data_IF_711323353476
#
_entry.id   IF_711323353476
#
_cell.length_a   1.000
_cell.length_b   1.000
_cell.length_c   1.000
_cell.angle_alpha   90.00
_cell.angle_beta   90.00
_cell.angle_gamma   90.00
#
_symmetry.space_group_name_H-M   'P 1'
#
loop_
_entity.id
_entity.type
_entity.pdbx_description
1 polymer ?
#
# COMPACT_ATOMS: atom_id res chain seq x y z
N UNK A 1 -32.09 31.36 5.04
CA UNK A 1 -30.39 31.07 5.73
C UNK A 1 -31.42 30.18 6.87
N UNK A 2 -31.30 28.67 6.51
CA UNK A 2 -31.44 27.61 7.13
C UNK A 2 -31.03 27.34 8.31
N UNK A 3 -31.23 27.56 9.86
CA UNK A 3 -29.95 26.95 10.94
C UNK A 3 -29.93 25.57 10.72
N UNK A 4 -28.43 24.98 10.67
CA UNK A 4 -27.99 23.65 10.50
C UNK A 4 -28.18 23.36 12.24
N UNK A 5 -29.42 22.54 12.63
CA UNK A 5 -29.28 21.96 13.76
C UNK A 5 -28.65 20.75 13.98
N UNK A 6 -27.50 21.23 14.48
CA UNK A 6 -26.25 20.31 15.53
C UNK A 6 -27.41 18.98 16.06
N UNK A 7 -27.44 18.14 15.41
CA UNK A 7 -27.91 16.46 16.40
C UNK A 7 -27.26 16.33 17.41
N UNK A 8 -27.70 15.84 18.28
CA UNK A 8 -27.10 15.50 19.95
C UNK A 8 -26.77 14.13 19.78
N UNK A 9 -25.53 13.81 20.67
CA UNK A 9 -25.27 11.84 20.63
C UNK A 9 -26.76 11.40 20.96
N UNK A 10 -27.54 11.66 22.28
CA UNK A 10 -28.54 11.17 22.06
C UNK A 10 -29.80 11.10 21.29
N UNK A 11 -29.99 12.09 20.48
CA UNK A 11 -30.84 11.63 19.58
C UNK A 11 -30.99 10.86 18.11
N UNK A 12 -29.34 10.83 18.04
CA UNK A 12 -28.47 10.09 16.80
C UNK A 12 -28.49 8.77 17.66
N UNK A 13 -28.53 8.20 19.17
CA UNK A 13 -29.04 6.82 19.60
C UNK A 13 -30.40 6.53 19.42
N UNK A 14 -31.08 7.32 19.43
CA UNK A 14 -32.35 7.08 19.90
C UNK A 14 -32.99 6.38 18.24
N UNK A 15 -32.56 7.17 17.35
CA UNK A 15 -32.80 7.13 15.55
C UNK A 15 -32.08 5.44 15.57
N UNK A 16 -31.37 5.40 15.94
CA UNK A 16 -29.86 3.80 16.06
C UNK A 16 -31.11 2.73 16.39
N UNK A 17 -31.29 2.49 17.52
CA UNK A 17 -32.39 2.19 18.32
C UNK A 17 -33.70 2.26 17.71
N UNK A 18 -34.02 2.90 17.02
CA UNK A 18 -35.89 2.93 16.52
C UNK A 18 -35.52 2.56 15.27
N UNK A 19 -34.50 2.40 14.41
CA UNK A 19 -34.21 1.68 13.15
C UNK A 19 -33.57 0.26 13.23
N UNK A 20 -33.52 -0.02 14.66
CA UNK A 20 -33.10 -1.81 14.89
C UNK A 20 -34.44 -2.42 14.59
N UNK A 21 -35.31 -1.43 15.98
CA UNK A 21 -36.39 -2.27 15.86
C UNK A 21 -37.09 -2.09 15.09
N UNK A 22 -37.56 -0.87 13.82
CA UNK A 22 -38.70 -0.66 13.08
C UNK A 22 -37.90 -1.02 11.81
N UNK A 23 -37.08 -1.66 11.30
CA UNK A 23 -36.46 -1.86 10.38
C UNK A 23 -36.41 -0.64 8.91
N UNK A 24 -36.48 0.26 9.59
CA UNK A 24 -36.65 1.27 8.74
C UNK A 24 -35.87 2.67 8.38
N UNK A 25 -35.16 2.97 7.35
CA UNK A 25 -34.44 4.07 7.39
C UNK A 25 -34.81 5.25 7.57
N UNK A 26 -34.03 5.43 9.05
CA UNK A 26 -34.52 6.64 9.48
C UNK A 26 -33.31 7.50 9.66
N UNK A 27 -33.45 8.67 9.47
CA UNK A 27 -32.37 10.07 8.79
C UNK A 27 -31.10 9.36 8.57
N UNK A 28 -31.13 8.34 7.93
CA UNK A 28 -29.64 7.77 6.94
C UNK A 28 -29.29 6.64 7.89
N UNK A 29 -29.52 6.30 8.98
CA UNK A 29 -29.45 5.32 9.82
C UNK A 29 -29.88 4.05 8.88
N UNK A 30 -29.60 2.87 9.07
CA UNK A 30 -29.90 2.08 8.31
C UNK A 30 -29.97 0.57 9.19
N UNK A 31 -29.83 1.10 10.52
CA UNK A 31 -29.66 -0.07 11.52
C UNK A 31 -28.13 -1.02 11.65
N UNK A 32 -28.10 -1.79 12.57
CA UNK A 32 -27.15 -2.75 12.90
C UNK A 32 -27.06 -3.26 11.45
N UNK A 33 -25.60 -3.29 11.11
CA UNK A 33 -24.77 -3.83 10.21
C UNK A 33 -24.84 -5.11 9.96
N UNK A 34 -24.95 -5.66 8.67
CA UNK A 34 -25.16 -7.24 8.65
C UNK A 34 -23.73 -7.98 8.87
N UNK A 35 -22.73 -7.10 9.17
CA UNK A 35 -21.53 -7.40 9.12
C UNK A 35 -20.99 -7.22 10.86
N UNK A 36 -22.02 -6.38 11.92
CA UNK A 36 -22.13 -6.31 12.88
C UNK A 36 -21.74 -7.79 14.04
N UNK A 37 -22.37 -8.84 13.75
CA UNK A 37 -22.49 -9.95 13.97
C UNK A 37 -21.15 -10.82 13.38
N UNK A 38 -20.47 -10.29 12.75
CA UNK A 38 -19.28 -10.96 12.21
C UNK A 38 -17.90 -10.13 12.65
N UNK A 39 -17.79 -10.53 14.56
CA UNK A 39 -16.73 -9.62 15.01
C UNK A 39 -15.64 -10.69 14.98
N UNK A 40 -16.14 -11.16 15.13
CA UNK A 40 -14.68 -13.32 15.30
C UNK A 40 -14.01 -13.46 14.07
N UNK A 41 -14.03 -13.09 12.98
CA UNK A 41 -13.24 -13.47 11.94
C UNK A 41 -11.63 -13.90 12.61
N UNK A 42 -11.01 -14.99 12.58
CA UNK A 42 -9.83 -15.34 13.29
C UNK A 42 -9.12 -14.70 12.52
N UNK A 43 -8.24 -14.20 13.26
CA UNK A 43 -6.90 -14.13 12.39
C UNK A 43 -6.13 -15.43 11.98
N UNK A 44 -5.20 -15.08 10.82
CA UNK A 44 -5.26 -13.64 9.61
C UNK A 44 -6.33 -13.07 8.86
N UNK A 45 -7.70 -14.07 8.81
CA UNK A 45 -8.94 -13.88 8.06
C UNK A 45 -8.84 -11.96 8.33
N UNK A 46 -9.56 -11.73 9.55
CA UNK A 46 -9.53 -10.75 9.49
C UNK A 46 -8.59 -8.93 9.21
N UNK A 47 -7.41 -9.62 9.29
CA UNK A 47 -6.26 -8.29 8.64
C UNK A 47 -6.28 -8.37 6.82
N UNK A 48 -7.70 -8.10 6.25
CA UNK A 48 -7.43 -7.89 4.87
C UNK A 48 -6.64 -6.70 4.56
N UNK A 49 -4.62 -7.31 4.49
CA UNK A 49 -3.87 -6.41 4.26
C UNK A 49 -4.12 -5.92 2.76
N UNK A 50 -4.48 -4.91 2.66
CA UNK A 50 -4.50 -4.38 1.26
C UNK A 50 -3.10 -4.01 0.84
N UNK A 51 -2.45 -4.45 -0.23
CA UNK A 51 -0.88 -4.14 -0.41
C UNK A 51 -1.01 -3.10 -1.03
N UNK A 52 -1.88 -2.44 -1.90
CA UNK A 52 -1.74 -0.75 -1.98
C UNK A 52 -1.85 -0.11 -1.22
N UNK A 53 -2.73 -0.19 -0.55
CA UNK A 53 -2.71 0.35 0.65
C UNK A 53 -1.43 0.53 1.98
N UNK A 54 -0.77 -0.41 1.94
CA UNK A 54 -0.04 -1.25 2.83
C UNK A 54 1.64 -0.50 2.20
N UNK A 55 1.87 -1.45 1.29
CA UNK A 55 2.94 -1.83 0.40
C UNK A 55 3.17 -0.36 -0.62
N UNK A 56 2.41 0.16 -1.26
CA UNK A 56 2.30 0.99 -1.85
C UNK A 56 2.05 2.65 -1.77
N UNK A 57 1.16 2.68 -0.99
CA UNK A 57 0.86 3.98 -0.86
C UNK A 57 1.14 4.21 0.65
N UNK A 58 1.64 3.60 1.15
CA UNK A 58 2.12 3.69 2.89
C UNK A 58 3.76 3.56 2.39
N UNK A 59 4.46 2.39 2.78
CA UNK A 59 5.49 2.04 2.69
C UNK A 59 6.27 2.69 1.67
N UNK A 60 6.28 2.12 0.38
CA UNK A 60 7.08 2.42 -0.61
C UNK A 60 7.57 3.71 -0.60
N UNK A 61 6.04 4.99 -0.61
CA UNK A 61 5.53 5.92 -1.14
C UNK A 61 6.85 6.91 0.20
N UNK A 62 6.60 6.05 1.33
CA UNK A 62 7.42 7.27 2.58
C UNK A 62 8.97 6.70 2.44
N UNK A 63 9.14 5.71 1.74
CA UNK A 63 10.85 5.04 1.77
C UNK A 63 11.20 6.31 0.01
N UNK A 64 10.28 6.49 -0.75
CA UNK A 64 10.62 7.02 -1.81
C UNK A 64 11.02 8.45 -1.25
N UNK A 65 10.11 9.25 -0.77
CA UNK A 65 9.80 10.53 0.19
C UNK A 65 10.98 10.70 0.80
N UNK A 66 11.65 9.85 1.79
CA UNK A 66 12.83 9.76 2.20
C UNK A 66 14.25 9.87 2.04
N UNK A 67 14.21 9.21 1.01
CA UNK A 67 15.09 9.59 -0.57
C UNK A 67 15.19 10.41 -1.21
N UNK A 68 13.95 11.19 -1.59
CA UNK A 68 13.94 12.25 -2.07
C UNK A 68 14.77 13.59 -1.27
N UNK A 69 14.46 13.45 0.14
CA UNK A 69 14.84 14.51 1.18
C UNK A 69 15.99 14.25 0.95
N UNK A 70 17.09 13.37 0.73
CA UNK A 70 18.38 13.44 0.57
C UNK A 70 19.05 13.77 -0.58
N UNK A 71 18.19 13.98 -1.44
CA UNK A 71 18.71 14.29 -3.05
C UNK A 71 18.80 16.20 -3.18
N UNK A 72 19.61 16.48 -3.90
CA UNK A 72 19.71 18.13 -4.09
C UNK A 72 18.17 18.56 -4.87
N UNK A 73 17.61 19.73 -5.06
CA UNK A 73 16.81 20.21 -5.26
C UNK A 73 17.07 20.11 -7.01
N UNK A 74 17.98 19.98 -7.61
CA UNK A 74 18.53 20.05 -8.88
C UNK A 74 18.34 18.56 -9.28
N UNK A 75 18.80 17.65 -8.17
CA UNK A 75 18.58 15.98 -8.91
C UNK A 75 17.23 15.68 -8.86
N UNK A 76 16.48 15.99 -8.16
CA UNK A 76 15.17 15.82 -8.03
C UNK A 76 14.59 16.51 -9.49
N UNK A 77 15.00 17.53 -9.51
CA UNK A 77 14.31 18.27 -11.02
C UNK A 77 14.30 17.08 -12.01
N UNK A 78 15.81 16.32 -12.18
CA UNK A 78 16.35 15.89 -13.15
C UNK A 78 15.21 14.52 -12.97
N UNK A 79 15.30 13.96 -12.18
CA UNK A 79 14.33 12.85 -11.97
C UNK A 79 12.83 12.70 -12.04
N UNK A 80 12.26 13.75 -11.82
CA UNK A 80 10.91 14.16 -11.89
C UNK A 80 10.64 14.53 -13.73
N UNK A 81 11.83 14.87 -14.38
CA UNK A 81 12.14 15.23 -15.70
C UNK A 81 11.99 13.53 -16.07
N UNK A 82 13.09 12.69 -16.31
CA UNK A 82 12.98 11.63 -16.81
C UNK A 82 11.63 10.63 -15.99
N UNK A 83 11.16 10.73 -15.04
CA UNK A 83 9.95 9.95 -15.04
C UNK A 83 8.36 10.09 -15.56
N UNK A 84 8.61 11.85 -15.96
CA UNK A 84 7.75 11.76 -16.82
C UNK A 84 7.61 11.63 -18.31
N UNK A 85 9.04 11.54 -18.89
CA UNK A 85 9.45 11.26 -20.16
C UNK A 85 9.88 9.53 -20.34
N UNK A 86 9.42 8.91 -19.18
CA UNK A 86 9.69 7.22 -18.99
C UNK A 86 8.53 6.86 -20.14
N UNK A 87 8.87 6.29 -21.40
CA UNK A 87 7.92 5.31 -21.98
C UNK A 87 7.06 4.18 -21.68
N UNK A 88 5.76 3.90 -21.31
CA UNK A 88 5.60 2.54 -21.69
C UNK A 88 4.83 2.04 -22.14
N UNK A 89 4.70 0.35 -22.52
CA UNK A 89 3.92 0.06 -23.45
C UNK A 89 2.85 0.40 -23.05
N UNK A 90 1.96 0.51 -24.35
CA UNK A 90 0.58 0.61 -24.64
C UNK A 90 -0.67 0.47 -24.22
N UNK A 91 -0.72 -0.97 -23.24
CA UNK A 91 -1.49 -1.81 -22.24
C UNK A 91 -1.20 -0.80 -20.76
N UNK A 92 -0.03 -0.08 -20.46
CA UNK A 92 0.07 0.87 -18.83
C UNK A 92 -1.44 2.39 -19.27
N UNK A 93 -2.18 1.82 -18.65
CA UNK A 93 -3.15 3.04 -18.70
C UNK A 93 -2.95 4.14 -18.04
N UNK A 94 -1.69 4.68 -17.21
CA UNK A 94 -0.85 5.76 -16.63
C UNK A 94 0.55 5.75 -16.62
N UNK A 95 1.10 6.93 -17.03
CA UNK A 95 1.97 7.16 -17.11
C UNK A 95 2.56 7.41 -15.40
N UNK A 96 4.33 7.86 -15.40
CA UNK A 96 4.62 7.92 -14.17
C UNK A 96 4.72 9.27 -13.76
N UNK A 97 4.11 10.00 -12.40
CA UNK A 97 4.26 11.17 -11.92
C UNK A 97 5.67 11.57 -11.14
N UNK A 98 5.86 12.69 -10.86
CA UNK A 98 7.17 13.30 -10.71
C UNK A 98 7.01 13.37 -8.93
N UNK A 99 7.92 13.25 -8.44
CA UNK A 99 8.58 13.15 -7.16
C UNK A 99 7.49 14.43 -6.58
N UNK A 100 7.64 15.53 -7.23
CA UNK A 100 7.01 16.36 -6.64
C UNK A 100 5.23 16.06 -6.29
N UNK A 101 4.68 14.94 -6.59
CA UNK A 101 3.19 14.79 -7.11
C UNK A 101 2.64 13.71 -5.67
N UNK A 102 3.82 13.21 -5.24
CA UNK A 102 3.93 12.27 -4.43
C UNK A 102 2.55 11.89 -3.12
N UNK A 103 2.49 13.03 -2.74
CA UNK A 103 1.32 13.38 -2.30
C UNK A 103 -0.45 13.11 -2.75
N UNK A 104 -0.43 12.98 -3.65
CA UNK A 104 -1.85 12.98 -4.70
C UNK A 104 -1.70 11.90 -5.85
N UNK A 105 -0.28 10.83 -5.62
CA UNK A 105 -0.28 10.10 -6.42
C UNK A 105 -0.95 8.93 -6.33
N UNK A 106 -1.63 7.94 -7.21
CA UNK A 106 -2.64 6.68 -7.08
C UNK A 106 -1.97 5.41 -7.21
N UNK A 107 -2.59 4.57 -6.26
CA UNK A 107 -1.19 3.32 -6.18
C UNK A 107 -0.94 2.68 -7.59
N UNK A 108 -2.06 2.48 -8.32
CA UNK A 108 -1.47 1.77 -9.92
C UNK A 108 -0.26 2.47 -10.43
N UNK A 109 -0.18 4.09 -10.13
CA UNK A 109 1.21 4.79 -10.95
C UNK A 109 2.61 4.37 -9.67
N UNK A 110 2.06 4.35 -8.23
CA UNK A 110 3.28 3.68 -7.58
C UNK A 110 3.86 2.84 -7.87
N UNK A 111 2.48 1.52 -7.89
CA UNK A 111 2.76 0.00 -8.63
C UNK A 111 4.17 0.09 -9.95
N UNK A 112 3.60 1.09 -10.64
CA UNK A 112 5.01 1.26 -11.97
C UNK A 112 5.96 2.10 -11.70
N UNK A 113 5.80 2.70 -10.79
CA UNK A 113 7.22 3.46 -10.11
C UNK A 113 8.16 1.90 -9.58
N UNK A 114 7.59 1.30 -8.54
CA UNK A 114 8.24 0.54 -7.77
C UNK A 114 8.91 -0.70 -9.25
N UNK A 115 7.90 -1.44 -9.48
CA UNK A 115 8.35 -2.39 -10.53
C UNK A 115 8.89 -2.08 -11.59
N UNK A 116 9.36 -0.57 -12.49
CA UNK A 116 10.02 -0.03 -13.53
C UNK A 116 10.13 1.44 -13.21
N UNK A 117 10.29 2.17 -12.65
CA UNK A 117 10.32 3.69 -12.42
C UNK A 117 11.30 3.88 -11.29
N UNK A 118 11.66 2.86 -10.15
CA UNK A 118 12.66 3.57 -8.91
C UNK A 118 14.25 3.00 -9.25
N UNK A 119 14.46 1.82 -9.85
CA UNK A 119 15.65 1.34 -9.75
C UNK A 119 16.45 2.23 -11.43
N UNK A 120 15.81 2.07 -12.32
CA UNK A 120 16.37 2.51 -13.47
C UNK A 120 16.32 4.09 -13.16
N UNK A 121 15.75 5.18 -12.64
CA UNK A 121 15.81 7.19 -12.07
C UNK A 121 16.93 6.99 -11.12
N UNK A 122 16.61 5.88 -10.38
CA UNK A 122 17.48 6.36 -9.02
C UNK A 122 18.63 5.26 -8.37
N UNK A 123 19.36 4.26 -9.60
CA UNK A 123 20.18 3.67 -8.68
C UNK A 123 21.79 4.73 -9.01
N UNK A 124 21.54 5.56 -9.73
CA UNK A 124 23.03 6.50 -9.81
C UNK A 124 23.55 7.21 -8.66
N UNK A 125 22.22 7.04 -7.55
CA UNK A 125 22.45 8.09 -6.51
C UNK A 125 22.25 6.91 -5.54
N UNK A 126 22.56 5.68 -5.24
CA UNK A 126 22.74 4.75 -4.55
C UNK A 126 23.72 3.96 -4.95
N UNK A 127 24.24 3.20 -3.15
CA UNK A 127 25.31 2.20 -3.30
C UNK A 127 24.74 0.69 -3.70
N UNK A 128 25.64 -0.08 -3.64
CA UNK A 128 24.99 -1.14 -4.65
C UNK A 128 24.17 -2.25 -3.28
N UNK A 129 25.08 -1.67 -2.19
CA UNK A 129 24.02 -2.50 -1.05
C UNK A 129 22.43 -1.89 -0.47
N UNK A 130 22.52 -0.32 -0.80
CA UNK A 130 21.05 0.69 -1.28
C UNK A 130 20.59 -0.20 -2.22
N UNK A 131 20.66 -0.32 -3.01
CA UNK A 131 20.35 -1.00 -4.48
C UNK A 131 19.92 -2.58 -3.83
N UNK A 132 20.55 -3.63 -3.80
CA UNK A 132 20.48 -4.72 -3.35
C UNK A 132 19.02 -5.13 -2.37
N UNK A 133 19.06 -4.13 -1.65
CA UNK A 133 18.24 -3.84 -0.06
C UNK A 133 16.56 -3.47 -1.18
N UNK A 134 16.70 -2.48 -1.81
CA UNK A 134 15.60 -2.44 -2.41
C UNK A 134 14.53 -2.97 -3.62
N UNK A 135 15.88 -4.02 -4.39
CA UNK A 135 15.90 -5.03 -5.02
C UNK A 135 14.57 -6.16 -4.10
N UNK A 136 15.18 -6.40 -2.71
CA UNK A 136 14.67 -7.13 -2.13
C UNK A 136 12.85 -7.20 -2.33
N UNK A 137 12.71 -6.17 -1.99
CA UNK A 137 11.24 -5.33 -1.28
C UNK A 137 10.75 -5.75 -2.87
N UNK A 138 11.06 -5.12 -4.34
CA UNK A 138 10.75 -5.36 -5.81
C UNK A 138 10.57 -6.92 -5.75
N UNK A 139 11.51 -7.46 -5.97
CA UNK A 139 11.07 -9.09 -5.75
C UNK A 139 10.59 -10.16 -4.97
N UNK A 140 10.47 -9.47 -3.68
CA UNK A 140 9.43 -10.01 -2.66
C UNK A 140 7.79 -10.15 -3.70
N UNK A 141 7.89 -8.55 -3.72
CA UNK A 141 6.18 -7.90 -3.54
C UNK A 141 6.33 -8.84 -5.54
N UNK A 142 6.80 -8.51 -6.45
CA UNK A 142 6.71 -9.48 -7.77
C UNK A 142 6.54 -10.91 -8.01
N UNK A 143 7.15 -11.72 -7.00
CA UNK A 143 6.48 -13.12 -6.54
C UNK A 143 5.33 -12.91 -6.48
N UNK A 144 5.18 -12.07 -5.38
CA UNK A 144 3.37 -12.40 -4.38
C UNK A 144 2.61 -12.29 -5.24
N UNK A 145 2.43 -11.35 -6.24
CA UNK A 145 1.48 -10.56 -7.39
C UNK A 145 1.47 -11.21 -8.86
N UNK A 146 2.80 -12.25 -9.05
CA UNK A 146 2.71 -13.51 -10.26
C UNK A 146 2.54 -14.44 -9.90
N UNK A 147 1.51 -15.03 -11.04
CA UNK A 147 1.36 -16.84 -11.02
C UNK A 147 2.08 -17.18 -10.75
N UNK A 148 2.40 -17.88 -9.53
CA UNK A 148 3.81 -19.40 -9.63
C UNK A 148 5.17 -19.25 -10.23
N UNK A 149 5.73 -18.14 -9.96
CA UNK A 149 6.95 -17.91 -11.25
C UNK A 149 8.16 -19.17 -10.88
N UNK A 150 8.27 -19.67 -9.19
CA UNK A 150 8.63 -20.60 -8.56
C UNK A 150 8.13 -21.52 -8.30
N UNK A 151 7.05 -21.98 -9.10
CA UNK A 151 6.00 -23.39 -8.82
C UNK A 151 5.35 -22.93 -7.90
N UNK A 152 5.22 -23.90 -6.34
CA UNK A 152 4.46 -23.94 -5.48
C UNK A 152 5.12 -23.02 -4.50
N UNK A 153 6.76 -23.10 -4.50
CA UNK A 153 7.42 -22.40 -3.80
C UNK A 153 7.34 -21.10 -3.80
N UNK A 154 6.79 -19.82 -4.93
CA UNK A 154 6.72 -18.51 -5.26
C UNK A 154 6.29 -18.10 -3.97
N UNK A 155 5.44 -18.55 -3.03
CA UNK A 155 4.98 -17.69 -1.92
C UNK A 155 5.94 -17.96 -0.85
N UNK A 156 6.73 -19.20 -1.01
CA UNK A 156 7.74 -19.25 0.36
C UNK A 156 8.84 -17.88 -0.15
N UNK A 157 9.32 -18.41 -1.18
CA UNK A 157 10.76 -17.41 -1.86
C UNK A 157 10.23 -15.81 -1.68
N UNK A 158 8.86 -15.41 -1.92
CA UNK A 158 8.15 -13.70 -1.98
C UNK A 158 8.10 -13.62 -0.33
N UNK A 159 7.75 -14.47 0.66
CA UNK A 159 7.84 -13.91 2.01
C UNK A 159 8.94 -13.87 2.74
N UNK A 160 10.11 -14.69 2.24
CA UNK A 160 11.86 -15.18 2.43
C UNK A 160 12.44 -13.51 2.04
N UNK A 161 12.35 -13.19 0.81
CA UNK A 161 12.77 -11.97 0.44
C UNK A 161 12.25 -10.42 1.00
N UNK A 162 11.16 -10.93 1.30
CA UNK A 162 10.57 -9.99 1.93
C UNK A 162 11.07 -9.74 3.67
N UNK A 163 10.87 -10.72 4.45
CA UNK A 163 12.05 -11.24 5.50
C UNK A 163 12.98 -10.58 5.45
N UNK A 164 13.80 -10.85 4.21
CA UNK A 164 15.42 -10.37 4.73
C UNK A 164 15.57 -8.75 4.29
N UNK A 165 14.45 -8.32 3.49
CA UNK A 165 14.11 -6.96 3.70
C UNK A 165 14.10 -6.39 4.66
N UNK A 166 13.16 -6.45 5.27
CA UNK A 166 12.62 -6.07 7.04
C UNK A 166 13.72 -6.06 7.55
N UNK A 167 15.04 -7.27 7.91
CA UNK A 167 15.94 -7.25 8.86
C UNK A 167 16.81 -6.49 8.57
N UNK A 168 17.07 -5.92 7.49
CA UNK A 168 17.77 -4.85 6.85
C UNK A 168 17.17 -3.28 7.14
N UNK A 169 16.21 -3.17 7.52
CA UNK A 169 15.27 -2.14 7.26
C UNK A 169 15.85 -0.49 7.89
N UNK A 170 15.84 -0.90 9.07
CA UNK A 170 17.12 -0.07 9.94
C UNK A 170 18.23 0.44 9.93
N UNK A 171 18.61 -0.64 9.19
CA UNK A 171 20.49 0.28 8.47
C UNK A 171 20.15 0.93 7.05
N UNK A 172 18.79 0.78 7.00
CA UNK A 172 18.60 1.81 5.10
C UNK A 172 18.15 2.65 5.28
N UNK A 173 16.85 2.76 5.97
CA UNK A 173 15.69 3.52 5.69
C UNK A 173 15.47 4.12 7.66
N UNK A 174 16.00 4.62 8.15
CA UNK A 174 15.96 4.81 9.55
C UNK A 174 15.03 5.98 10.23
N UNK A 175 13.78 5.43 11.18
CA UNK A 175 12.82 5.89 11.50
C UNK A 175 11.86 5.85 10.57
N UNK A 176 11.87 4.94 9.44
CA UNK A 176 10.59 4.71 9.02
C UNK A 176 10.00 3.34 9.08
N UNK A 177 10.35 2.30 10.40
CA UNK A 177 10.03 1.35 10.93
C UNK A 177 8.27 1.72 11.64
N UNK A 178 7.21 1.12 10.88
CA UNK A 178 6.03 1.35 11.68
C UNK A 178 4.86 0.05 11.34
N UNK A 179 3.82 -0.66 11.88
CA UNK A 179 3.41 -1.01 12.05
C UNK A 179 2.76 -1.99 10.53
N UNK A 180 2.84 -1.11 9.60
CA UNK A 180 2.83 -1.91 7.82
C UNK A 180 3.73 -2.60 7.62
N UNK A 181 5.09 -2.34 8.49
CA UNK A 181 5.84 -3.45 8.29
C UNK A 181 5.52 -4.93 8.49
N UNK A 182 4.88 -4.83 9.75
CA UNK A 182 4.63 -6.04 10.64
C UNK A 182 3.40 -7.23 9.55
N UNK A 183 3.00 -5.90 9.10
CA UNK A 183 1.43 -6.61 7.59
C UNK A 183 1.99 -6.92 6.84
N UNK A 184 3.40 -7.07 6.29
CA UNK A 184 3.84 -7.90 5.12
C UNK A 184 4.21 -9.43 5.65
N UNK A 185 4.37 -9.60 7.09
CA UNK A 185 4.84 -10.94 7.27
C UNK A 185 2.89 -11.99 6.87
N UNK A 186 1.79 -11.70 7.03
CA UNK A 186 0.85 -12.10 6.38
C UNK A 186 0.73 -12.26 5.20
N UNK A 187 1.29 -11.88 3.98
CA UNK A 187 1.54 -11.68 2.73
C UNK A 187 1.45 -12.99 2.47
N UNK A 188 2.26 -14.30 2.58
CA UNK A 188 2.70 -15.26 2.49
C UNK A 188 1.64 -16.37 2.94
N UNK A 189 0.56 -15.76 3.77
CA UNK A 189 -0.24 -16.43 3.85
C UNK A 189 -1.87 -16.02 2.95
N UNK A 190 -2.11 -15.02 2.72
CA UNK A 190 -2.84 -14.36 1.99
C UNK A 190 -2.65 -15.06 0.26
N UNK A 191 -1.52 -15.11 -0.31
CA UNK A 191 -1.19 -15.75 -1.46
C UNK A 191 -1.65 -16.79 -1.57
N UNK A 192 -1.13 -17.44 -0.50
CA UNK A 192 -1.78 -19.16 -0.32
C UNK A 192 -3.10 -19.54 -0.58
N UNK A 193 -3.38 -18.58 0.23
CA UNK A 193 -5.19 -18.76 0.50
C UNK A 193 -6.30 -18.22 -0.81
N UNK A 194 -5.60 -17.11 -1.57
CA UNK A 194 -6.00 -16.22 -2.66
C UNK A 194 -5.57 -16.50 -4.51
N UNK A 195 -4.26 -17.48 -4.12
CA UNK A 195 -3.18 -17.38 -5.31
C UNK A 195 -2.67 -16.07 -5.60
N UNK A 196 -3.20 -14.93 -5.33
CA UNK A 196 -2.27 -13.83 -5.21
C UNK A 196 -2.50 -12.68 -4.51
N UNK A 197 -1.54 -11.77 -4.20
CA UNK A 197 -2.31 -10.26 -3.57
C UNK A 197 -3.04 -9.73 -4.69
N UNK A 198 -4.28 -9.81 -4.28
CA UNK A 198 -5.55 -9.18 -5.23
C UNK A 198 -6.49 -8.35 -4.69
N UNK A 199 -6.76 -7.07 -4.72
CA UNK A 199 -6.67 -6.57 -5.12
C UNK A 199 -5.65 -4.76 -4.45
#
# INVERSE_FOLDING_TARGET
MGSVICRDENSFICDSRTVEVTRKNTFGHLGKSILHDILDVPLPISILCDYTHVTLLRHFRDVVKSVSYSLSPAIRKKIDYHLREQTFPHYFNRKLRGIEDLSHIKATEMKNLLLYGFIPHFFTFFTAEQISYISLLICGIRCLHSNKIFGEETSVIGAQLLTAYYQQHSSYIQHNENFVLHLHEHYGQIHTLHASLST
#
